data_IF_094243618893
#
_entry.id   IF_094243618893
#
_cell.length_a   1.000
_cell.length_b   1.000
_cell.length_c   1.000
_cell.angle_alpha   90.00
_cell.angle_beta   90.00
_cell.angle_gamma   90.00
#
_symmetry.space_group_name_H-M   'P 1'
#
loop_
_entity.id
_entity.type
_entity.pdbx_description
1 polymer ?
#
# COMPACT_ATOMS: atom_id res chain seq x y z
N UNK A 1 -18.33 31.77 -3.80
CA UNK A 1 -17.16 31.18 -3.02
C UNK A 1 -17.52 30.18 -3.78
N UNK A 2 -16.04 29.36 -3.83
CA UNK A 2 -15.74 28.36 -5.10
C UNK A 2 -15.72 27.20 -3.75
N UNK A 3 -16.38 26.53 -3.77
CA UNK A 3 -15.99 25.18 -2.49
C UNK A 3 -14.20 24.83 -3.06
N UNK A 4 -13.37 25.13 -2.84
CA UNK A 4 -12.15 24.46 -2.94
C UNK A 4 -12.17 22.80 -2.80
N UNK A 5 -12.36 22.45 -4.22
CA UNK A 5 -12.42 20.18 -4.00
C UNK A 5 -11.13 20.06 -2.73
N UNK A 6 -11.59 19.52 -2.15
CA UNK A 6 -10.70 18.58 -1.22
C UNK A 6 -9.60 17.96 -1.89
N UNK A 7 -7.94 17.36 -1.61
CA UNK A 7 -7.92 16.99 -2.27
C UNK A 7 -7.45 15.16 -2.33
N UNK A 8 -8.61 15.10 -1.39
CA UNK A 8 -9.26 13.66 -1.61
C UNK A 8 -11.00 13.10 -1.57
N UNK A 9 -11.02 13.06 -2.92
CA UNK A 9 -12.43 12.84 -2.98
C UNK A 9 -13.70 11.62 -3.17
N UNK A 10 -13.07 10.48 -2.93
CA UNK A 10 -13.51 9.55 -2.84
C UNK A 10 -12.00 7.88 -1.58
N UNK A 11 -12.88 7.34 -1.38
CA UNK A 11 -11.92 6.24 -1.06
C UNK A 11 -10.46 5.82 -1.87
N UNK A 12 -10.58 5.36 -3.45
CA UNK A 12 -9.70 5.44 -4.05
C UNK A 12 -8.37 6.03 -4.22
N UNK A 13 -9.17 7.56 -4.29
CA UNK A 13 -7.90 8.50 -4.02
C UNK A 13 -7.05 8.55 -2.85
N UNK A 14 -7.42 7.54 -2.00
CA UNK A 14 -6.50 7.36 -0.60
C UNK A 14 -5.72 6.00 -1.03
N UNK A 15 -6.40 5.30 -1.57
CA UNK A 15 -5.84 4.02 -2.04
C UNK A 15 -4.55 4.17 -3.21
N UNK A 16 -5.04 4.72 -4.08
CA UNK A 16 -4.20 5.87 -5.25
C UNK A 16 -2.34 6.21 -4.40
N UNK A 17 -2.99 7.24 -3.76
CA UNK A 17 -2.13 7.85 -2.32
C UNK A 17 -1.09 6.89 -1.77
N UNK A 18 -1.98 5.90 -0.92
CA UNK A 18 -1.35 4.92 -0.30
C UNK A 18 -0.10 4.41 -1.46
N UNK A 19 -0.74 3.65 -2.66
CA UNK A 19 0.28 3.08 -3.74
C UNK A 19 1.31 3.95 -4.12
N UNK A 20 0.91 4.97 -3.94
CA UNK A 20 2.39 5.98 -4.37
C UNK A 20 3.51 6.28 -3.81
N UNK A 21 2.74 6.21 -2.03
CA UNK A 21 4.03 6.29 -1.33
C UNK A 21 4.69 4.93 -1.17
N UNK A 22 4.49 3.84 -1.88
CA UNK A 22 5.21 2.26 -1.64
C UNK A 22 5.91 2.63 -3.02
N UNK A 23 5.58 3.57 -4.27
CA UNK A 23 6.44 3.74 -5.31
C UNK A 23 7.59 4.62 -4.91
N UNK A 24 7.55 5.61 -4.40
CA UNK A 24 8.55 6.43 -3.35
C UNK A 24 9.34 5.56 -2.62
N UNK A 25 9.04 4.95 -1.85
CA UNK A 25 9.89 4.02 -0.80
C UNK A 25 10.40 3.00 -1.83
N UNK A 26 10.11 2.13 -2.86
CA UNK A 26 10.54 0.98 -3.64
C UNK A 26 11.59 1.62 -4.51
N UNK A 27 11.62 2.91 -4.84
CA UNK A 27 12.70 3.67 -6.02
C UNK A 27 13.22 4.19 -4.96
N UNK A 28 13.97 3.78 -3.50
CA UNK A 28 14.99 4.68 -2.66
C UNK A 28 16.31 3.21 -2.51
N UNK A 29 16.78 3.84 -2.61
CA UNK A 29 18.65 2.71 -2.84
C UNK A 29 18.55 2.07 -1.56
N UNK A 30 18.18 2.35 -0.56
CA UNK A 30 17.50 2.18 0.81
C UNK A 30 16.50 1.80 1.56
N UNK A 31 15.59 1.27 0.51
CA UNK A 31 14.49 0.89 0.65
C UNK A 31 14.07 -0.07 1.51
N UNK A 32 13.12 -0.02 2.57
CA UNK A 32 12.77 -1.23 3.60
C UNK A 32 11.88 -2.40 2.79
N UNK A 33 10.83 -1.62 2.11
CA UNK A 33 10.82 -3.01 0.97
C UNK A 33 10.56 -2.89 -0.59
N UNK A 34 10.18 -3.69 -1.13
CA UNK A 34 10.21 -3.42 -2.52
C UNK A 34 8.36 -3.78 -3.22
N UNK A 35 7.86 -2.88 -4.00
CA UNK A 35 6.46 -2.85 -4.31
C UNK A 35 6.12 -2.57 -5.55
N UNK A 36 6.93 -3.84 -6.47
CA UNK A 36 6.72 -3.73 -8.01
C UNK A 36 6.00 -3.51 -8.56
N UNK A 37 4.76 -3.52 -8.28
CA UNK A 37 3.76 -3.20 -8.78
C UNK A 37 2.79 -1.81 -8.21
N UNK A 38 3.17 -1.32 -7.45
CA UNK A 38 2.83 0.33 -6.65
C UNK A 38 2.66 1.23 -7.72
N UNK A 39 3.75 1.38 -9.10
CA UNK A 39 4.27 1.93 -9.64
C UNK A 39 2.88 1.99 -10.97
N UNK A 40 2.60 0.84 -11.18
CA UNK A 40 1.39 0.59 -12.52
C UNK A 40 0.13 0.82 -11.87
N UNK A 41 -0.27 0.19 -10.30
CA UNK A 41 -1.58 0.50 -9.99
C UNK A 41 -1.71 1.51 -9.04
N UNK A 42 -0.91 2.59 -8.62
CA UNK A 42 -0.54 4.11 -8.42
C UNK A 42 -1.22 4.85 -9.33
N UNK A 43 -0.84 4.57 -10.57
CA UNK A 43 -0.94 5.11 -11.71
C UNK A 43 -0.34 6.83 -12.10
N UNK A 44 -1.07 7.39 -12.45
CA UNK A 44 -0.99 9.06 -12.61
C UNK A 44 -1.54 10.00 -11.43
N UNK A 45 -2.85 8.82 -11.01
CA UNK A 45 -3.50 9.61 -9.95
C UNK A 45 -3.25 9.38 -8.51
N UNK A 46 -2.42 8.67 -8.40
CA UNK A 46 -1.42 8.84 -6.98
C UNK A 46 -0.71 9.92 -6.88
N UNK A 47 -0.05 10.34 -7.86
CA UNK A 47 1.21 11.81 -7.82
C UNK A 47 0.26 12.90 -7.92
N UNK A 48 -0.78 13.05 -8.59
CA UNK A 48 -1.71 13.99 -8.53
C UNK A 48 -2.49 14.88 -7.16
N UNK A 49 -2.81 13.67 -6.33
CA UNK A 49 -3.25 13.51 -5.05
C UNK A 49 -2.34 14.19 -4.26
N UNK A 50 -1.10 13.11 -4.28
CA UNK A 50 0.10 14.18 -3.29
C UNK A 50 0.66 15.65 -3.62
N UNK A 51 0.52 16.17 -4.75
CA UNK A 51 0.77 17.33 -5.10
C UNK A 51 -0.37 17.98 -4.47
N UNK A 52 -1.53 17.71 -4.54
CA UNK A 52 -2.80 18.48 -4.00
C UNK A 52 -2.69 18.64 -2.37
N UNK A 53 -1.39 17.81 -1.54
CA UNK A 53 -2.24 17.66 -0.05
C UNK A 53 -1.06 18.54 0.55
N UNK A 54 -1.72 19.31 1.45
CA UNK A 54 -0.44 20.03 2.25
C UNK A 54 0.35 19.39 2.99
N UNK A 55 1.69 19.55 3.24
CA UNK A 55 2.66 18.80 4.43
C UNK A 55 2.53 17.08 3.45
N UNK A 56 2.82 16.86 2.27
CA UNK A 56 2.80 15.99 1.21
C UNK A 56 3.49 14.99 2.44
N UNK A 57 4.87 15.52 2.64
CA UNK A 57 6.37 14.20 2.81
C UNK A 57 6.00 13.64 4.14
N UNK A 58 4.84 14.59 5.02
CA UNK A 58 4.65 13.93 6.39
C UNK A 58 4.03 12.96 6.83
N UNK A 59 3.20 12.14 5.45
CA UNK A 59 2.68 11.21 6.01
C UNK A 59 3.20 10.09 5.18
N UNK A 60 3.97 10.08 4.42
CA UNK A 60 4.82 8.93 3.89
C UNK A 60 5.67 7.88 4.97
N UNK A 61 6.06 8.60 5.73
CA UNK A 61 6.90 7.46 6.88
C UNK A 61 5.84 6.45 7.65
N UNK A 62 4.81 7.70 7.55
CA UNK A 62 3.43 6.17 8.65
C UNK A 62 3.05 5.29 7.50
N UNK A 63 2.71 5.18 6.10
CA UNK A 63 2.69 4.31 5.42
C UNK A 63 3.52 3.22 4.69
N UNK A 64 4.98 3.61 5.27
CA UNK A 64 6.35 2.86 5.47
C UNK A 64 6.20 1.79 6.16
N UNK A 65 6.22 2.81 7.45
CA UNK A 65 6.39 1.79 8.22
C UNK A 65 5.11 0.72 8.60
N UNK A 66 4.13 1.72 8.40
CA UNK A 66 2.79 0.27 7.95
C UNK A 66 3.43 -1.12 7.47
N UNK A 67 3.97 -0.35 6.26
CA UNK A 67 3.39 -2.17 5.51
C UNK A 67 4.72 -2.39 5.87
N UNK A 68 6.05 -2.70 6.30
CA UNK A 68 7.06 -3.36 6.87
C UNK A 68 6.44 -4.19 8.11
N UNK A 69 5.42 -3.29 9.12
CA UNK A 69 4.92 -4.70 10.31
C UNK A 69 3.70 -5.15 10.09
N UNK A 70 3.11 -4.96 8.71
CA UNK A 70 2.13 -5.77 8.60
C UNK A 70 2.81 -6.49 7.40
N UNK A 71 3.65 -6.46 6.57
CA UNK A 71 4.26 -7.87 5.97
C UNK A 71 5.15 -8.39 7.24
N UNK A 72 5.44 -8.15 8.26
CA UNK A 72 6.31 -8.83 8.71
C UNK A 72 5.10 -9.90 9.68
N UNK A 73 4.38 -8.84 10.32
CA UNK A 73 2.77 -9.68 11.13
C UNK A 73 2.56 -11.06 10.12
N UNK A 74 2.09 -10.28 8.96
CA UNK A 74 1.89 -11.93 8.24
C UNK A 74 2.24 -12.76 7.94
N UNK A 75 3.82 -12.55 7.78
CA UNK A 75 4.43 -13.62 7.50
C UNK A 75 4.78 -14.64 8.45
N UNK A 76 5.49 -13.98 9.29
CA UNK A 76 5.32 -14.58 10.83
C UNK A 76 4.32 -15.78 11.15
N UNK A 77 3.06 -15.04 10.88
CA UNK A 77 1.68 -15.82 10.73
C UNK A 77 1.63 -16.76 10.13
N UNK A 78 1.89 -16.96 8.78
CA UNK A 78 1.65 -18.10 8.22
C UNK A 78 3.17 -19.00 8.61
N UNK A 79 4.17 -18.67 8.71
CA UNK A 79 5.13 -19.47 9.31
C UNK A 79 5.11 -20.49 10.32
N UNK A 80 4.45 -19.84 11.35
CA UNK A 80 4.02 -20.78 12.60
C UNK A 80 3.15 -21.58 12.19
N UNK A 81 2.32 -22.00 11.06
CA UNK A 81 2.26 -23.09 10.51
C UNK A 81 0.95 -23.44 11.02
N UNK A 82 -0.43 -22.35 11.12
CA UNK A 82 -1.45 -22.58 11.52
C UNK A 82 -2.56 -21.82 10.81
N UNK A 83 -2.12 -21.31 9.50
CA UNK A 83 -2.69 -20.60 8.48
C UNK A 83 -2.76 -21.17 7.32
N UNK A 84 -4.16 -21.27 6.93
CA UNK A 84 -4.42 -21.59 5.70
C UNK A 84 -5.13 -20.54 4.34
N UNK A 85 -5.51 -19.17 5.15
CA UNK A 85 -6.18 -18.40 4.60
C UNK A 85 -5.77 -16.77 5.21
N UNK A 86 -5.37 -15.64 4.59
CA UNK A 86 -5.64 -14.48 4.80
C UNK A 86 -6.65 -13.41 4.04
N UNK A 87 -7.83 -12.87 4.89
CA UNK A 87 -8.66 -11.64 4.24
C UNK A 87 -8.08 -10.60 4.79
N UNK A 88 -7.98 -10.25 3.45
CA UNK A 88 -7.50 -8.66 2.82
C UNK A 88 -8.56 -7.77 3.18
N UNK A 89 -9.27 -7.33 4.47
CA UNK A 89 -10.07 -5.77 4.18
C UNK A 89 -9.83 -4.41 3.88
N UNK A 90 -10.48 -4.18 3.09
CA UNK A 90 -10.73 -2.78 2.58
C UNK A 90 -9.08 -3.12 1.14
N UNK A 91 -9.08 -4.28 0.76
CA UNK A 91 -7.49 -4.33 0.28
C UNK A 91 -7.29 -3.49 -1.19
N UNK A 92 -7.92 -2.91 -1.59
CA UNK A 92 -7.70 -1.87 -2.27
C UNK A 92 -6.18 -1.85 -3.32
N UNK A 93 -5.59 -1.60 -3.07
CA UNK A 93 -4.48 -1.05 -4.64
C UNK A 93 -3.06 -2.17 -3.37
N UNK A 94 -3.59 -2.78 -2.44
CA UNK A 94 -2.47 -3.73 -2.17
C UNK A 94 -2.02 -4.72 -2.47
N UNK A 95 -1.06 -5.11 -2.56
CA UNK A 95 -0.31 -5.97 -4.05
C UNK A 95 0.37 -7.08 -3.19
N UNK A 96 0.20 -7.64 -1.30
CA UNK A 96 0.62 -8.61 -0.60
C UNK A 96 0.83 -9.37 -1.28
N UNK A 97 -0.35 -10.12 -1.62
CA UNK A 97 -0.53 -11.46 -2.36
C UNK A 97 0.56 -12.02 -3.59
N UNK A 98 0.65 -10.65 -4.29
CA UNK A 98 1.24 -10.75 -5.33
C UNK A 98 3.14 -10.63 -5.17
N UNK A 99 3.31 -9.97 -4.13
CA UNK A 99 4.98 -9.55 -3.61
C UNK A 99 5.36 -10.70 -2.28
N UNK A 100 4.37 -11.02 -1.06
CA UNK A 100 5.43 -11.62 -0.22
C UNK A 100 5.16 -13.01 -0.68
N UNK A 101 6.53 -13.41 0.14
CA UNK A 101 6.79 -15.20 0.04
C UNK A 101 6.35 -15.96 0.56
N UNK A 102 4.78 -16.01 -0.09
CA UNK A 102 4.00 -16.82 0.75
C UNK A 102 3.43 -17.70 -0.10
N UNK A 103 3.17 -19.34 0.57
CA UNK A 103 2.75 -20.70 -0.13
C UNK A 103 1.94 -20.64 -1.26
N UNK A 104 1.86 -20.92 -2.45
CA UNK A 104 1.22 -20.75 -3.23
C UNK A 104 -0.34 -21.88 -3.19
N UNK A 105 -0.52 -22.57 -1.93
CA UNK A 105 -1.70 -22.84 -1.50
C UNK A 105 -2.57 -22.14 -0.49
N UNK A 106 -1.54 -20.87 0.23
CA UNK A 106 -2.56 -20.14 1.32
C UNK A 106 -4.08 -19.56 -0.05
N UNK A 107 -4.86 -19.63 1.05
CA UNK A 107 -5.74 -18.94 0.19
C UNK A 107 -6.01 -17.38 0.61
N UNK A 108 -5.78 -16.47 -0.87
CA UNK A 108 -5.82 -14.93 -0.28
C UNK A 108 -6.92 -14.08 -1.00
N UNK A 109 -7.78 -13.64 -0.22
CA UNK A 109 -8.98 -13.48 -0.45
C UNK A 109 -9.35 -11.55 0.39
N UNK A 110 -9.63 -10.99 -0.99
CA UNK A 110 -9.48 -9.58 -0.75
C UNK A 110 -11.45 -8.74 -0.89
N UNK A 111 -11.18 -8.09 0.00
CA UNK A 111 -12.94 -7.62 -0.23
C UNK A 111 -12.76 -5.51 -0.29
#
# INVERSE_FOLDING_TARGET
MSLTSLPVQDISDTAFLTAFYRVLESDRPDAHFQDPYARILAGTRGQQVLQQMPQQEAHAPGCIVRTCVMDELIIQSIEQGGVDAVLNLGAGLDTRAYRLPVPASLLWIEV
#
